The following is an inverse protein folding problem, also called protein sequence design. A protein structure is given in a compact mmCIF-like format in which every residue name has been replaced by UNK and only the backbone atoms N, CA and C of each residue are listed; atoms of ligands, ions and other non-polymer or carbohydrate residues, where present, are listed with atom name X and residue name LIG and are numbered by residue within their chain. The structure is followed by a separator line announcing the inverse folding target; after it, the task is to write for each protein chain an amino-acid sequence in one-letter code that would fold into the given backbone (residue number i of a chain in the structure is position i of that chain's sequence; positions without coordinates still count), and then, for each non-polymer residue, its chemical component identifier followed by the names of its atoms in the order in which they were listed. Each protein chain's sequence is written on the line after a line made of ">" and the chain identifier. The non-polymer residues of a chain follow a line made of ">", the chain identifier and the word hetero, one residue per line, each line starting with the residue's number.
data_IF_423230924146
#
_entry.id   IF_423230924146
#
_cell.length_a   1.000
_cell.length_b   1.000
_cell.length_c   1.000
_cell.angle_alpha   90.00
_cell.angle_beta   90.00
_cell.angle_gamma   90.00
#
_symmetry.space_group_name_H-M   'P 1'
#
loop_
_entity.id
_entity.type
_entity.pdbx_description
1 polymer ?
#
# COMPACT_ATOMS: atom_id res chain seq x y z
N UNK A 1 -15.79 -1.34 10.99
CA UNK A 1 -16.44 0.13 10.28
C UNK A 1 -17.02 -0.53 8.70
N UNK A 2 -18.11 0.41 8.20
CA UNK A 2 -18.79 -0.45 7.17
C UNK A 2 -17.77 0.12 5.82
N UNK A 3 -17.83 -0.80 5.02
CA UNK A 3 -17.21 -0.61 4.42
C UNK A 3 -17.87 0.00 2.21
N UNK A 4 -19.37 -0.10 2.69
CA UNK A 4 -19.91 0.65 1.80
C UNK A 4 -20.73 1.79 1.88
N UNK A 5 -19.45 2.69 2.74
CA UNK A 5 -19.63 3.98 3.02
C UNK A 5 -19.33 4.92 2.00
N UNK A 6 -19.39 5.93 1.86
CA UNK A 6 -19.08 6.99 1.28
C UNK A 6 -17.86 7.53 1.60
N UNK A 7 -17.77 7.44 2.95
CA UNK A 7 -16.51 7.49 3.73
C UNK A 7 -15.50 6.85 3.29
N UNK A 8 -15.36 5.31 3.32
CA UNK A 8 -14.31 4.67 2.80
C UNK A 8 -14.33 4.66 1.26
N UNK A 9 -15.36 4.95 0.53
CA UNK A 9 -14.91 5.19 -1.04
C UNK A 9 -14.13 6.24 -0.79
N UNK A 10 -14.21 7.53 -0.57
CA UNK A 10 -13.18 8.57 -0.20
C UNK A 10 -12.26 8.28 -0.07
N UNK A 11 -11.70 8.04 1.15
CA UNK A 11 -11.09 7.72 1.65
C UNK A 11 -9.90 6.95 1.65
N UNK A 12 -10.25 5.69 0.22
CA UNK A 12 -9.72 4.91 -1.23
C UNK A 12 -9.52 5.21 -1.96
N UNK A 13 -9.88 6.34 -2.15
CA UNK A 13 -9.66 7.08 -3.36
C UNK A 13 -8.33 8.04 -3.43
N UNK A 14 -8.31 9.14 -2.30
CA UNK A 14 -7.79 9.38 -1.40
C UNK A 14 -6.22 9.02 -0.84
N UNK A 15 -6.16 7.37 -0.76
CA UNK A 15 -4.88 6.65 -0.38
C UNK A 15 -4.22 6.82 -1.75
N UNK A 16 -5.27 6.07 -3.09
CA UNK A 16 -4.63 5.75 -3.97
C UNK A 16 -4.03 6.77 -4.92
N UNK A 17 -4.60 8.26 -4.83
CA UNK A 17 -3.88 9.38 -5.09
C UNK A 17 -2.65 9.74 -4.37
N UNK A 18 -2.63 9.25 -3.30
CA UNK A 18 -1.27 10.13 -1.99
C UNK A 18 -0.09 8.84 -2.84
N UNK A 19 -0.51 7.77 -2.70
CA UNK A 19 0.30 6.39 -2.64
C UNK A 19 0.60 6.34 -4.14
N UNK A 20 0.07 7.00 -5.07
CA UNK A 20 0.54 7.16 -6.64
C UNK A 20 1.51 8.47 -6.43
N UNK A 21 1.52 9.36 -5.75
CA UNK A 21 2.19 10.06 -5.60
C UNK A 21 3.42 9.91 -5.45
N UNK A 22 3.55 9.38 -4.11
CA UNK A 22 4.72 8.78 -3.48
C UNK A 22 5.32 7.71 -4.29
N UNK A 23 4.80 6.54 -4.66
CA UNK A 23 5.68 5.92 -5.51
C UNK A 23 6.21 6.00 -6.65
N UNK A 24 5.58 6.81 -7.42
CA UNK A 24 6.11 7.36 -8.54
C UNK A 24 7.47 7.98 -8.38
N UNK A 25 7.34 9.27 -7.31
CA UNK A 25 8.48 10.02 -7.10
C UNK A 25 9.76 9.08 -6.34
N UNK A 26 9.13 8.07 -5.84
CA UNK A 26 10.29 6.91 -5.31
C UNK A 26 10.94 6.38 -6.35
N UNK A 27 10.17 5.63 -7.08
CA UNK A 27 10.60 4.88 -8.21
C UNK A 27 11.64 5.76 -9.68
N UNK A 28 11.13 7.17 -9.74
CA UNK A 28 11.58 7.62 -10.14
C UNK A 28 12.89 8.42 -9.70
N UNK A 29 13.22 8.82 -8.21
CA UNK A 29 14.53 8.40 -7.84
C UNK A 29 15.07 7.57 -7.97
N UNK A 30 14.51 6.59 -7.17
CA UNK A 30 15.23 5.36 -7.52
C UNK A 30 16.08 4.59 -8.54
N UNK A 31 15.03 4.79 -9.69
CA UNK A 31 15.61 4.44 -10.99
C UNK A 31 17.02 5.26 -11.15
N UNK A 32 16.88 6.71 -11.30
CA UNK A 32 18.15 7.19 -11.63
C UNK A 32 19.15 7.25 -10.46
N UNK A 33 19.39 6.57 -9.64
CA UNK A 33 20.24 6.47 -8.35
C UNK A 33 21.22 4.75 -8.60
N UNK A 34 20.30 3.85 -8.93
CA UNK A 34 20.61 2.69 -9.35
C UNK A 34 20.90 2.10 -10.69
N UNK A 35 20.46 2.72 -12.11
CA UNK A 35 20.43 2.53 -12.89
C UNK A 35 20.68 3.79 -14.11
N UNK A 36 20.97 4.08 -15.03
CA UNK A 36 20.99 4.73 -16.34
C UNK A 36 19.67 4.55 -16.78
N UNK A 37 19.15 5.55 -17.32
CA UNK A 37 17.57 6.38 -16.83
C UNK A 37 17.06 5.07 -17.41
N UNK A 38 16.22 3.69 -16.50
CA UNK A 38 15.26 3.26 -16.80
C UNK A 38 13.47 3.70 -17.64
N UNK A 39 13.42 3.17 -18.75
CA UNK A 39 12.10 3.19 -18.72
C UNK A 39 11.15 3.74 -18.08
N UNK A 40 10.84 5.13 -18.16
CA UNK A 40 9.77 6.15 -17.24
C UNK A 40 8.55 4.69 -17.28
N UNK A 41 8.30 4.07 -18.16
CA UNK A 41 7.57 3.05 -18.15
C UNK A 41 7.48 1.79 -17.03
N UNK A 42 8.61 1.47 -17.04
CA UNK A 42 8.91 0.63 -15.81
C UNK A 42 8.31 0.91 -14.24
N UNK A 43 8.74 2.21 -13.93
CA UNK A 43 8.57 2.74 -13.17
C UNK A 43 7.12 2.98 -12.33
N UNK A 44 6.49 3.47 -13.32
CA UNK A 44 5.25 4.11 -13.92
C UNK A 44 4.56 2.43 -13.49
N UNK A 45 4.79 1.10 -13.99
CA UNK A 45 4.37 0.29 -13.67
C UNK A 45 4.44 -0.78 -12.33
N UNK A 46 5.10 -0.45 -11.48
CA UNK A 46 5.35 -0.63 -10.34
C UNK A 46 4.59 0.17 -9.30
N UNK A 47 4.64 1.12 -9.87
CA UNK A 47 3.69 2.57 -8.87
C UNK A 47 2.24 1.96 -9.14
N UNK A 48 1.72 1.75 -10.41
CA UNK A 48 0.40 1.31 -10.62
C UNK A 48 -0.04 -0.14 -10.27
N UNK A 49 0.59 -1.36 -10.11
CA UNK A 49 1.06 -2.21 -9.08
C UNK A 49 0.41 -2.02 -7.65
N UNK A 50 1.95 -1.57 -7.05
CA UNK A 50 1.55 -0.93 -5.88
C UNK A 50 0.32 -0.31 -5.06
N UNK A 51 -0.30 0.69 -5.75
CA UNK A 51 -1.47 1.56 -5.85
C UNK A 51 -2.67 0.44 -5.74
N UNK A 52 -2.72 -0.35 -6.33
CA UNK A 52 -3.53 -1.82 -6.56
C UNK A 52 -3.96 -2.86 -5.47
N UNK A 53 -2.55 -3.06 -5.23
CA UNK A 53 -2.34 -4.21 -4.02
C UNK A 53 -2.56 -2.84 -2.68
N UNK A 54 -1.96 -2.02 -2.31
CA UNK A 54 -2.72 -0.62 -1.15
C UNK A 54 -4.61 -0.98 -1.20
N UNK A 55 -4.91 -0.71 -2.57
CA UNK A 55 -6.59 -0.55 -2.47
C UNK A 55 -7.05 -1.62 -1.79
N UNK A 56 -6.45 -2.78 -2.35
CA UNK A 56 -6.74 -4.36 -2.01
C UNK A 56 -6.49 -4.42 -0.09
N UNK A 57 -5.71 -4.14 0.30
CA UNK A 57 -4.93 -4.38 1.23
C UNK A 57 -5.88 -3.18 2.35
N UNK A 58 -6.22 -2.47 2.13
CA UNK A 58 -7.22 -1.04 2.51
C UNK A 58 -8.33 -1.89 3.41
N UNK A 59 -9.02 -3.14 2.55
CA UNK A 59 -10.41 -3.63 2.60
C UNK A 59 -10.45 -3.92 4.42
N UNK A 60 -9.13 -5.00 4.28
CA UNK A 60 -9.05 -5.92 5.74
C UNK A 60 -8.93 -4.98 6.94
N UNK A 61 -7.85 -4.00 6.40
CA UNK A 61 -7.22 -2.72 7.70
C UNK A 61 -8.20 -2.03 8.05
N UNK A 62 -9.59 -1.18 7.12
CA UNK A 62 -10.10 -0.52 7.81
C UNK A 62 -10.97 -1.23 8.43
N UNK A 63 -11.85 -2.29 8.14
CA UNK A 63 -12.40 -3.43 8.73
C UNK A 63 -11.45 -3.87 10.70
N UNK A 64 -10.60 -3.60 10.76
CA UNK A 64 -9.51 -3.99 12.11
C UNK A 64 -9.36 -2.78 12.15
N UNK A 65 -8.88 -1.41 12.13
CA UNK A 65 -8.87 -0.54 12.84
C UNK A 65 -9.51 -0.03 13.87
N UNK A 66 -11.00 0.03 13.67
CA UNK A 66 -11.98 0.90 14.43
C UNK A 66 -12.07 2.02 15.02
N UNK A 67 -11.10 2.97 13.95
CA UNK A 67 -11.05 4.01 14.01
C UNK A 67 -10.06 4.81 15.39
N UNK A 68 -9.61 3.68 16.02
CA UNK A 68 -8.32 3.97 17.38
C UNK A 68 -7.57 5.43 17.12
N UNK A 69 -6.87 5.04 16.78
CA UNK A 69 -5.23 6.55 16.46
C UNK A 69 -4.34 6.39 14.46
N UNK A 70 -4.56 7.06 14.38
CA UNK A 70 -3.49 7.33 13.12
C UNK A 70 -2.61 6.11 13.21
N UNK A 71 -1.95 6.32 14.24
CA UNK A 71 -0.71 5.27 14.19
C UNK A 71 -1.06 4.16 14.24
N UNK A 72 -1.82 3.70 14.70
CA UNK A 72 -2.60 2.17 14.88
C UNK A 72 -3.19 1.86 13.64
N UNK A 73 -3.74 2.21 12.80
CA UNK A 73 -3.67 2.25 11.45
C UNK A 73 -2.53 2.06 10.30
N UNK A 74 -1.80 3.34 10.48
CA UNK A 74 -0.44 3.13 10.32
C UNK A 74 0.42 1.89 10.12
N UNK A 75 0.84 1.31 11.38
CA UNK A 75 0.85 -0.12 11.74
C UNK A 75 0.31 -0.83 11.55
N UNK A 76 -1.25 -0.97 11.30
CA UNK A 76 -1.77 -2.01 10.83
C UNK A 76 -1.73 -2.35 8.94
N UNK A 77 -2.05 -1.06 8.36
CA UNK A 77 -1.77 -1.13 7.07
C UNK A 77 -0.24 -1.97 6.96
N UNK A 78 1.08 -1.43 7.41
CA UNK A 78 2.38 -1.80 7.83
C UNK A 78 2.31 -3.37 7.99
N UNK A 79 1.76 -3.86 8.76
CA UNK A 79 2.18 -5.24 9.69
C UNK A 79 1.15 -6.09 7.57
N UNK A 80 -0.02 -5.58 7.20
CA UNK A 80 -0.82 -6.18 6.26
C UNK A 80 0.23 -5.90 5.35
N UNK A 81 0.86 -5.41 4.68
CA UNK A 81 1.76 -5.09 3.62
C UNK A 81 2.94 -6.15 3.93
N UNK A 82 3.52 -6.38 5.04
CA UNK A 82 4.52 -7.45 5.34
C UNK A 82 4.20 -8.39 5.05
N UNK A 83 2.88 -9.17 5.69
CA UNK A 83 2.32 -10.44 5.59
C UNK A 83 2.09 -10.49 4.19
N UNK A 84 1.55 -9.76 3.47
CA UNK A 84 0.98 -9.77 1.67
C UNK A 84 3.22 -10.33 1.24
N UNK A 85 3.78 -9.48 1.46
CA UNK A 85 5.19 -9.70 0.96
C UNK A 85 5.94 -10.93 1.47
N UNK A 86 5.53 -11.49 2.88
CA UNK A 86 6.20 -12.67 3.43
C UNK A 86 5.31 -13.98 2.68
N UNK A 87 3.89 -14.26 2.50
CA UNK A 87 3.45 -15.07 1.69
C UNK A 87 3.59 -14.98 0.79
N UNK A 88 4.40 -14.29 -0.38
CA UNK A 88 4.38 -14.14 -1.73
C UNK A 88 6.06 -14.50 -2.06
N UNK A 89 6.78 -14.20 -0.61
CA UNK A 89 8.43 -15.14 -0.59
C UNK A 89 8.13 -16.59 -0.58
N UNK A 90 7.07 -16.87 0.41
CA UNK A 90 6.75 -18.58 0.69
C UNK A 90 6.25 -18.92 -0.61
N UNK A 91 5.39 -18.84 -1.31
CA UNK A 91 4.90 -19.17 -2.53
C UNK A 91 5.80 -19.15 -3.78
N UNK A 92 7.37 -18.55 -3.61
CA UNK A 92 7.90 -18.21 -4.48
C UNK A 92 9.20 -19.40 -4.43
N UNK A 93 8.94 -19.94 -3.42
CA UNK A 93 9.72 -21.46 -2.63
C UNK A 93 8.85 -22.28 -3.69
N UNK A 94 7.62 -22.41 -3.78
CA UNK A 94 6.74 -23.65 -4.21
C UNK A 94 6.49 -23.42 -5.24
N UNK A 95 7.05 -22.66 -6.31
CA UNK A 95 6.55 -22.72 -7.66
C UNK A 95 7.91 -23.35 -8.45
N UNK A 96 7.58 -23.77 -9.01
CA UNK A 96 9.08 -23.89 -10.42
C UNK A 96 9.22 -23.12 -11.82
N UNK A 97 10.35 -22.89 -12.14
CA UNK A 97 10.57 -22.34 -13.10
C UNK A 97 10.48 -20.93 -12.94
N UNK A 98 10.44 -20.06 -13.81
CA UNK A 98 10.24 -18.86 -14.04
C UNK A 98 9.36 -17.82 -13.29
N UNK A 99 7.97 -18.36 -12.90
CA UNK A 99 6.69 -17.78 -12.15
C UNK A 99 7.55 -17.39 -10.73
N UNK A 100 8.23 -18.68 -10.17
CA UNK A 100 8.96 -18.76 -8.90
C UNK A 100 10.10 -17.33 -8.86
N UNK A 101 11.03 -16.95 -9.74
CA UNK A 101 11.71 -15.83 -9.77
C UNK A 101 11.27 -14.76 -9.88
N UNK A 102 9.52 -14.53 -10.67
CA UNK A 102 8.93 -13.40 -10.73
C UNK A 102 8.04 -12.64 -9.74
N UNK A 103 7.58 -14.04 -9.09
CA UNK A 103 6.94 -14.11 -7.80
C UNK A 103 7.96 -13.64 -6.45
N UNK A 104 9.44 -13.93 -6.24
CA UNK A 104 10.33 -13.47 -5.69
C UNK A 104 10.74 -12.13 -5.64
N UNK A 105 11.21 -11.98 -6.67
CA UNK A 105 11.37 -10.62 -7.01
C UNK A 105 10.21 -9.20 -6.63
N UNK A 106 9.07 -9.56 -7.24
CA UNK A 106 7.69 -8.81 -6.87
C UNK A 106 8.17 -8.89 -5.57
N UNK A 107 8.08 -9.70 -4.61
CA UNK A 107 8.23 -9.45 -3.31
C UNK A 107 9.49 -8.46 -2.29
N UNK A 108 10.56 -9.22 -3.15
CA UNK A 108 11.58 -8.23 -2.72
C UNK A 108 12.08 -6.51 -3.04
N UNK A 109 11.45 -6.67 -4.61
CA UNK A 109 11.35 -5.13 -5.22
C UNK A 109 10.21 -4.20 -4.29
N UNK A 110 9.18 -5.07 -4.09
CA UNK A 110 7.93 -4.23 -2.93
C UNK A 110 8.33 -3.90 -1.60
N UNK A 111 8.97 -5.20 -1.12
CA UNK A 111 9.27 -5.16 0.35
C UNK A 111 10.28 -4.08 0.61
N UNK A 112 11.45 -4.57 -0.20
CA UNK A 112 13.14 -3.79 0.61
C UNK A 112 13.60 -3.02 -0.29
N UNK A 113 13.62 -2.75 -1.57
CA UNK A 113 13.97 -1.52 -2.28
C UNK A 113 12.57 -0.38 -2.04
N UNK A 114 11.38 -0.63 -1.96
CA UNK A 114 10.28 -0.19 -1.46
C UNK A 114 9.85 0.40 -0.40
N UNK A 115 10.51 -0.30 1.10
CA UNK A 115 10.45 0.13 2.27
C UNK A 115 9.86 1.28 2.54
N UNK A 116 11.76 2.02 2.34
CA UNK A 116 11.41 3.69 2.04
C UNK A 116 9.66 4.18 2.09
N UNK A 117 9.38 4.15 1.02
CA UNK A 117 8.34 4.59 0.31
C UNK A 117 6.92 4.30 0.96
N UNK A 118 6.60 2.52 1.23
CA UNK A 118 5.96 1.72 2.01
C UNK A 118 5.58 2.52 3.48
N UNK A 119 6.70 2.90 3.94
CA UNK A 119 7.01 3.62 5.62
C UNK A 119 6.05 5.24 5.43
N UNK A 120 6.12 5.77 4.29
CA UNK A 120 5.87 7.16 4.36
C UNK A 120 4.12 7.00 3.84
N UNK A 121 3.62 5.97 2.47
CA UNK A 121 2.43 5.56 2.55
C UNK A 121 1.84 5.18 4.10
N UNK A 122 2.45 4.20 4.72
CA UNK A 122 1.78 3.77 5.63
C UNK A 122 1.48 4.91 6.63
N UNK A 123 2.08 5.64 7.26
CA UNK A 123 2.28 7.06 8.04
C UNK A 123 0.65 7.92 7.30
N UNK A 124 0.92 8.74 5.86
CA UNK A 124 0.31 8.91 5.03
C UNK A 124 -1.38 8.42 5.21
N UNK A 125 -1.60 7.02 4.92
CA UNK A 125 -2.81 6.21 4.99
C UNK A 125 -3.72 6.56 6.87
N UNK A 126 -1.83 6.42 7.63
CA UNK A 126 -3.55 6.53 8.89
C UNK A 126 -3.39 8.18 9.17
N UNK A 127 -2.87 9.39 8.54
CA UNK A 127 -3.15 10.34 8.91
C UNK A 127 -4.72 10.88 7.98
N UNK A 128 -4.44 10.34 7.02
CA UNK A 128 -5.57 10.46 6.13
C UNK A 128 -6.81 10.08 6.87
N UNK A 129 -6.70 8.32 7.14
CA UNK A 129 -7.83 8.06 7.67
C UNK A 129 -8.39 8.24 9.02
N UNK A 130 -7.42 8.75 10.09
CA UNK A 130 -7.68 9.57 10.98
C UNK A 130 -8.58 11.07 10.63
N UNK A 131 -8.46 11.91 9.86
CA UNK A 131 -9.04 12.89 9.32
C UNK A 131 -10.70 12.23 9.12
N UNK A 132 -10.86 11.19 8.03
CA UNK A 132 -12.28 11.01 7.53
C UNK A 132 -12.98 10.68 8.44
N UNK A 133 -12.18 9.50 9.88
CA UNK A 133 -13.10 9.17 10.83
C UNK A 133 -13.51 10.23 11.63
N UNK A 134 -12.89 11.64 11.89
CA UNK A 134 -13.27 12.53 12.51
C UNK A 134 -14.12 13.14 11.69
N UNK A 135 -14.02 13.32 10.38
CA UNK A 135 -15.13 14.24 9.36
C UNK A 135 -16.43 13.41 9.35
N UNK A 136 -16.41 11.90 9.39
CA UNK A 136 -17.59 11.06 9.05
C UNK A 136 -17.83 10.93 9.99
N UNK A 137 -17.89 10.74 11.15
CA UNK A 137 -17.47 10.39 11.83
C UNK A 137 -19.27 9.37 12.42
N UNK A 138 -20.36 10.14 12.35
CA UNK A 138 -21.89 9.49 12.06
C UNK A 138 -22.18 8.37 10.45
N UNK A 139 -21.31 8.59 10.31
CA UNK A 139 -21.82 7.79 8.48
C UNK A 139 -20.89 6.20 8.78
N UNK A 140 -19.55 6.34 9.99
CA UNK A 140 -19.34 5.49 9.86
C UNK A 140 -19.11 4.82 11.11
N UNK A 141 -19.85 5.44 12.22
CA UNK A 141 -20.48 4.34 13.52
C UNK A 141 -22.03 4.26 13.70
N UNK A 142 -22.82 4.97 13.01
CA UNK A 142 -24.10 4.06 12.32
C UNK A 142 -24.41 2.69 12.37
N UNK A 143 -24.36 2.17 13.89
CA UNK A 143 -25.26 0.26 13.80
C UNK A 143 -26.27 0.34 12.54
#
# INVERSE_FOLDING_TARGET
>A
MKIQTKAFWTFQLAVAFVSAVIQSIFWYVTGFIISEPTDLFAGLLFSICSVIAFAITLFPVWKLWHGKSWLSLSLLFFCAITIVAAVLFILSNMVVGDAAFVIAWIGIIHYILGAPANLVNAVAIGLIGKYFVNRFSKDINQD
#
